data_IF_191608013333
#
_entry.id   IF_191608013333
#
_cell.length_a   1.000
_cell.length_b   1.000
_cell.length_c   1.000
_cell.angle_alpha   90.00
_cell.angle_beta   90.00
_cell.angle_gamma   90.00
#
_symmetry.space_group_name_H-M   'P 1'
#
loop_
_entity.id
_entity.type
_entity.pdbx_description
1 polymer ?
#
# COMPACT_ATOMS: atom_id res chain seq x y z
N UNK A 1 -5.71 -27.88 -53.81
CA UNK A 1 -4.84 -26.50 -53.63
C UNK A 1 -5.56 -26.24 -52.28
N UNK A 2 -4.28 -25.91 -52.10
CA UNK A 2 -4.72 -25.46 -50.55
C UNK A 2 -4.99 -24.07 -49.90
N UNK A 3 -6.34 -23.65 -49.20
CA UNK A 3 -7.00 -22.85 -49.09
C UNK A 3 -6.12 -22.48 -47.50
N UNK A 4 -5.46 -21.73 -47.18
CA UNK A 4 -4.97 -21.15 -45.88
C UNK A 4 -5.31 -20.00 -45.45
N UNK A 5 -6.48 -19.60 -45.00
CA UNK A 5 -7.46 -18.92 -43.93
C UNK A 5 -6.19 -18.02 -42.80
N UNK A 6 -5.93 -16.94 -43.01
CA UNK A 6 -4.88 -16.05 -42.14
C UNK A 6 -6.32 -15.63 -40.74
N UNK A 7 -5.62 -16.05 -39.70
CA UNK A 7 -6.38 -16.01 -38.37
C UNK A 7 -5.55 -14.47 -38.22
N UNK A 8 -6.78 -13.84 -37.69
CA UNK A 8 -6.34 -12.25 -37.11
C UNK A 8 -5.00 -11.96 -36.03
N UNK A 9 -3.84 -11.94 -36.19
CA UNK A 9 -3.35 -11.92 -35.19
C UNK A 9 -3.73 -10.75 -34.19
N UNK A 10 -4.31 -10.90 -32.95
CA UNK A 10 -4.40 -10.20 -32.16
C UNK A 10 -3.43 -9.17 -31.10
N UNK A 11 -2.41 -8.27 -32.41
CA UNK A 11 -1.63 -7.57 -32.27
C UNK A 11 -2.01 -7.04 -30.88
N UNK A 12 -1.15 -7.09 -29.77
CA UNK A 12 -0.63 -6.84 -28.11
C UNK A 12 0.05 -5.42 -28.18
N UNK A 13 -0.58 -4.63 -29.13
CA UNK A 13 0.34 -3.25 -28.91
C UNK A 13 -0.71 -2.42 -28.42
N UNK A 14 -1.00 -2.31 -27.46
CA UNK A 14 -1.69 -1.11 -26.92
C UNK A 14 -1.61 -1.53 -25.24
N UNK A 15 -0.22 -1.54 -24.73
CA UNK A 15 0.41 -1.22 -23.61
C UNK A 15 1.40 -0.81 -22.89
N UNK A 16 1.87 0.31 -24.18
CA UNK A 16 2.71 1.09 -24.25
C UNK A 16 2.13 2.27 -24.21
N UNK A 17 1.52 3.31 -23.18
CA UNK A 17 1.67 4.15 -23.33
C UNK A 17 0.36 4.79 -22.46
N UNK A 18 0.71 5.02 -21.15
CA UNK A 18 -0.75 5.92 -20.86
C UNK A 18 0.22 6.41 -19.40
N UNK A 19 1.56 7.03 -19.46
CA UNK A 19 2.23 8.21 -18.91
C UNK A 19 1.42 9.50 -19.10
N UNK A 20 0.31 9.40 -19.88
CA UNK A 20 -0.64 10.70 -20.15
C UNK A 20 -1.31 10.73 -18.88
N UNK A 21 -0.70 12.33 -18.43
CA UNK A 21 -1.47 12.85 -16.58
C UNK A 21 -2.90 12.49 -16.49
N UNK A 22 -3.67 12.28 -17.84
CA UNK A 22 -5.84 12.43 -16.77
C UNK A 22 -5.56 11.05 -17.01
N UNK A 23 -4.40 9.86 -17.21
CA UNK A 23 -5.02 8.62 -17.00
C UNK A 23 -4.53 8.57 -15.91
N UNK A 24 -2.84 8.85 -15.55
CA UNK A 24 -2.44 8.89 -14.33
C UNK A 24 -3.28 9.08 -12.86
N UNK A 25 -4.02 10.53 -12.80
CA UNK A 25 -4.75 11.41 -12.19
C UNK A 25 -6.31 10.30 -11.38
N UNK A 26 -6.56 9.74 -13.21
CA UNK A 26 -7.97 8.85 -12.96
C UNK A 26 -7.51 7.66 -11.34
N UNK A 27 -5.97 7.01 -11.85
CA UNK A 27 -6.14 5.80 -11.25
C UNK A 27 -5.55 6.25 -10.01
N UNK A 28 -4.78 7.58 -9.97
CA UNK A 28 -4.28 7.77 -8.16
C UNK A 28 -6.00 8.13 -7.59
N UNK A 29 -7.23 8.98 -8.16
CA UNK A 29 -7.82 9.47 -7.38
C UNK A 29 -8.69 8.10 -7.42
N UNK A 30 -8.85 6.52 -8.81
CA UNK A 30 -9.35 5.55 -8.08
C UNK A 30 -8.39 4.87 -6.57
N UNK A 31 -7.13 4.80 -6.78
CA UNK A 31 -6.86 4.17 -5.73
C UNK A 31 -7.24 5.04 -4.30
N UNK A 32 -6.80 6.41 -4.22
CA UNK A 32 -7.42 7.28 -2.91
C UNK A 32 -8.74 7.03 -2.81
N UNK A 33 -9.71 7.23 -3.70
CA UNK A 33 -11.16 6.57 -3.62
C UNK A 33 -11.18 4.81 -2.57
N UNK A 34 -10.64 4.15 -2.97
CA UNK A 34 -10.36 2.60 -2.87
C UNK A 34 -9.77 3.11 -1.07
N UNK A 35 -8.14 4.08 -0.98
CA UNK A 35 -7.97 3.99 0.19
C UNK A 35 -9.24 4.77 0.87
N UNK A 36 -9.84 5.96 0.74
CA UNK A 36 -10.86 6.25 1.27
C UNK A 36 -12.13 5.14 2.04
N UNK A 37 -12.33 4.58 0.96
CA UNK A 37 -13.79 3.32 1.03
C UNK A 37 -13.31 2.51 2.00
N UNK A 38 -11.95 2.17 2.32
CA UNK A 38 -11.33 1.40 3.10
C UNK A 38 -10.99 1.92 4.83
N UNK A 39 -11.40 3.07 4.83
CA UNK A 39 -11.52 3.90 6.23
C UNK A 39 -12.64 3.40 6.91
N UNK A 40 -11.66 2.48 7.86
CA UNK A 40 -12.58 2.54 9.24
C UNK A 40 -13.49 3.30 9.85
N UNK A 41 -14.66 3.57 10.30
CA UNK A 41 -15.35 4.49 10.74
C UNK A 41 -14.36 5.03 12.26
N UNK A 42 -13.99 6.59 11.95
CA UNK A 42 -13.25 7.31 13.19
C UNK A 42 -13.91 7.61 14.25
N UNK A 43 -15.20 7.36 14.62
CA UNK A 43 -15.62 7.04 15.70
C UNK A 43 -15.15 5.91 16.63
N UNK A 44 -14.91 4.49 15.85
CA UNK A 44 -14.87 3.44 16.33
C UNK A 44 -13.25 3.15 16.84
N UNK A 45 -12.23 4.12 16.37
CA UNK A 45 -11.06 4.87 16.57
C UNK A 45 -10.98 5.30 18.03
N UNK A 46 -11.62 6.40 18.69
CA UNK A 46 -11.63 7.90 19.08
C UNK A 46 -12.83 6.79 20.25
N UNK A 47 -13.42 5.26 20.35
CA UNK A 47 -14.11 4.95 21.22
C UNK A 47 -13.09 4.89 22.71
N UNK A 48 -13.79 6.05 23.10
CA UNK A 48 -13.12 6.07 24.78
C UNK A 48 -13.25 4.84 25.98
N UNK A 49 -14.94 4.36 25.97
CA UNK A 49 -14.87 2.88 26.46
C UNK A 49 -13.97 1.71 26.59
N UNK A 50 -13.01 1.57 25.50
CA UNK A 50 -12.51 0.49 25.10
C UNK A 50 -10.75 0.88 25.89
N UNK A 51 -10.45 2.10 26.23
CA UNK A 51 -9.24 2.06 26.49
C UNK A 51 -8.93 1.39 27.40
N UNK A 52 -8.01 0.67 27.92
CA UNK A 52 -7.26 -0.09 29.27
C UNK A 52 -6.18 -0.01 29.80
N UNK A 53 -5.70 0.45 30.66
CA UNK A 53 -4.51 -0.03 30.42
C UNK A 53 -3.19 -1.28 30.84
N UNK A 54 -2.57 -1.60 30.39
CA UNK A 54 -1.67 -2.74 29.79
C UNK A 54 -1.33 -3.13 31.07
N UNK A 55 -0.99 -4.35 31.29
CA UNK A 55 -0.57 -4.32 32.59
C UNK A 55 0.66 -5.28 32.79
N UNK A 56 1.15 -5.48 31.82
CA UNK A 56 2.67 -6.14 31.35
C UNK A 56 2.71 -5.49 29.76
N UNK A 57 4.17 -5.36 29.46
CA UNK A 57 4.84 -4.74 28.24
C UNK A 57 4.32 -5.71 27.42
N UNK A 58 4.44 -7.36 27.87
CA UNK A 58 4.28 -8.04 26.76
C UNK A 58 2.93 -8.19 26.20
N UNK A 59 1.69 -7.65 27.12
CA UNK A 59 0.76 -7.28 26.69
C UNK A 59 0.25 -6.32 25.97
N UNK A 60 1.01 -5.20 26.18
CA UNK A 60 0.92 -3.91 24.99
C UNK A 60 1.69 -4.28 23.69
N UNK A 61 2.28 -5.03 23.61
CA UNK A 61 2.88 -5.48 22.32
C UNK A 61 1.99 -6.08 21.24
N UNK A 62 1.62 -7.23 22.24
CA UNK A 62 0.28 -7.81 21.46
C UNK A 62 -0.92 -7.12 21.10
N UNK A 63 -1.44 -6.19 22.10
CA UNK A 63 -2.16 -5.11 21.79
C UNK A 63 -2.37 -4.24 20.05
N UNK A 64 -0.30 -3.39 20.20
CA UNK A 64 -0.21 -2.91 19.18
C UNK A 64 -0.23 -3.69 18.19
N UNK A 65 0.22 -4.55 17.84
CA UNK A 65 0.32 -5.50 16.59
C UNK A 65 -0.97 -5.77 16.11
N UNK A 66 -1.90 -6.27 16.77
CA UNK A 66 -3.45 -6.75 16.30
C UNK A 66 -4.03 -5.21 15.67
N UNK A 67 -4.05 -4.05 17.27
CA UNK A 67 -4.28 -2.39 16.67
C UNK A 67 -4.21 -2.08 15.40
N UNK A 68 -2.59 -2.55 15.16
CA UNK A 68 -1.76 -1.94 13.71
C UNK A 68 -2.63 -2.79 12.85
N UNK A 69 -2.90 -3.92 12.71
CA UNK A 69 -3.11 -4.67 11.67
C UNK A 69 -4.85 -3.79 11.52
N UNK A 70 -5.83 -3.86 12.36
CA UNK A 70 -7.18 -3.48 12.33
C UNK A 70 -6.97 -2.16 11.41
N UNK A 71 -6.33 -1.07 12.65
CA UNK A 71 -7.09 0.59 11.96
C UNK A 71 -5.70 1.31 11.05
N UNK A 72 -4.61 0.35 10.27
CA UNK A 72 -3.76 0.93 9.48
C UNK A 72 -4.22 1.76 8.22
N UNK A 73 -5.44 1.49 8.11
CA UNK A 73 -5.32 3.05 7.13
C UNK A 73 -5.70 4.20 8.19
N UNK A 74 -6.02 4.19 9.12
CA UNK A 74 -6.19 4.94 10.35
C UNK A 74 -5.23 5.92 10.75
N UNK A 75 -4.44 4.57 11.29
CA UNK A 75 -3.04 5.16 11.98
C UNK A 75 -2.22 6.23 10.63
N UNK A 76 -2.14 5.18 8.95
CA UNK A 76 -1.56 5.61 8.60
C UNK A 76 -1.83 7.60 8.08
N UNK A 77 -3.53 7.37 7.92
CA UNK A 77 -3.87 9.03 7.82
C UNK A 77 -3.35 9.76 9.25
N UNK A 78 -3.35 9.08 10.19
CA UNK A 78 -2.85 10.39 11.35
C UNK A 78 -1.37 10.50 11.34
N UNK A 79 -0.71 9.13 10.93
CA UNK A 79 0.59 9.41 10.99
C UNK A 79 1.20 11.17 9.51
N UNK A 80 0.58 10.16 8.67
CA UNK A 80 1.00 11.08 7.89
C UNK A 80 0.28 12.38 7.83
N UNK A 81 -0.85 13.10 8.38
CA UNK A 81 -1.65 13.83 8.80
C UNK A 81 -0.41 14.50 9.64
N UNK A 82 0.25 14.00 10.21
CA UNK A 82 1.38 14.88 11.71
C UNK A 82 2.74 15.45 10.75
N UNK A 83 2.82 14.32 10.22
CA UNK A 83 3.83 14.48 8.81
C UNK A 83 3.61 16.29 8.27
N UNK A 84 2.48 15.93 7.57
CA UNK A 84 1.88 17.25 6.78
C UNK A 84 1.91 18.31 7.58
N UNK A 85 1.35 18.10 8.35
CA UNK A 85 1.66 19.68 9.30
C UNK A 85 2.82 20.25 9.49
N UNK A 86 3.55 19.38 10.34
CA UNK A 86 5.42 19.09 10.17
C UNK A 86 6.16 20.11 9.10
N UNK A 87 5.55 19.57 7.95
CA UNK A 87 5.85 19.98 6.58
C UNK A 87 5.45 21.40 6.30
N UNK A 88 4.37 21.40 6.52
CA UNK A 88 3.87 23.34 6.53
C UNK A 88 4.09 24.55 7.27
N UNK A 89 4.22 23.54 8.36
CA UNK A 89 5.02 24.24 9.45
C UNK A 89 6.36 25.35 8.97
N UNK A 90 7.08 24.58 8.36
CA UNK A 90 8.55 24.97 7.65
C UNK A 90 7.98 25.30 6.04
N UNK A 91 7.61 26.24 5.99
CA UNK A 91 7.32 26.66 3.98
C UNK A 91 8.67 26.26 3.24
N UNK A 92 9.94 27.09 3.82
CA UNK A 92 10.99 26.86 3.04
C UNK A 92 11.10 25.25 2.54
N UNK A 93 11.51 24.57 3.72
CA UNK A 93 11.69 23.48 3.77
C UNK A 93 10.98 22.66 2.55
N UNK A 94 9.18 23.01 2.85
CA UNK A 94 7.80 22.46 2.03
C UNK A 94 8.25 22.61 0.17
N UNK A 95 8.99 24.17 0.36
CA UNK A 95 9.45 24.92 -1.32
C UNK A 95 10.43 24.41 -2.04
N UNK A 96 11.04 23.81 -0.90
CA UNK A 96 12.73 22.96 -1.57
C UNK A 96 12.25 21.76 -1.67
N UNK A 97 11.59 21.06 -1.20
CA UNK A 97 11.08 19.56 -1.24
C UNK A 97 10.31 19.60 -2.54
N UNK A 98 9.73 20.61 -2.85
CA UNK A 98 8.65 20.81 -3.76
C UNK A 98 9.71 20.71 -5.18
N UNK A 99 10.38 21.98 -5.38
CA UNK A 99 11.12 21.83 -6.16
C UNK A 99 11.91 20.75 -6.64
N UNK A 100 12.50 20.40 -5.44
CA UNK A 100 13.44 19.11 -6.30
C UNK A 100 12.64 18.42 -6.76
N UNK A 101 11.55 17.93 -5.70
CA UNK A 101 10.14 16.77 -6.65
C UNK A 101 9.85 17.34 -8.54
N UNK A 102 9.68 18.30 -8.63
CA UNK A 102 9.58 18.75 -9.93
C UNK A 102 10.52 18.84 -10.47
N UNK A 103 11.81 18.87 -10.06
CA UNK A 103 12.90 18.41 -11.01
C UNK A 103 13.23 17.19 -11.64
N UNK A 104 12.74 16.34 -10.59
CA UNK A 104 12.67 14.93 -10.98
C UNK A 104 11.31 14.39 -11.90
N UNK A 105 10.27 14.72 -11.60
CA UNK A 105 9.14 15.08 -12.01
C UNK A 105 10.12 15.32 -13.80
N UNK A 106 9.91 16.80 -13.60
CA UNK A 106 10.33 17.00 -14.86
C UNK A 106 11.16 16.54 -15.72
N UNK A 107 12.23 16.09 -15.12
CA UNK A 107 13.46 15.02 -15.95
C UNK A 107 12.86 13.78 -16.40
N UNK A 108 12.11 13.05 -15.20
CA UNK A 108 11.69 11.63 -15.98
C UNK A 108 10.83 11.30 -16.00
N UNK A 109 9.58 12.12 -16.23
CA UNK A 109 8.31 11.80 -16.19
C UNK A 109 7.61 12.73 -17.51
N UNK A 110 8.32 13.59 -17.35
CA UNK A 110 7.28 14.77 -18.56
C UNK A 110 8.24 14.75 -19.47
N UNK A 111 9.80 14.74 -19.72
CA UNK A 111 10.49 14.33 -20.36
C UNK A 111 10.49 12.98 -20.99
N UNK A 112 10.38 13.01 -22.52
CA UNK A 112 11.16 12.24 -23.58
C UNK A 112 12.13 11.52 -23.30
N UNK A 113 12.56 10.61 -23.05
CA UNK A 113 13.53 9.86 -22.78
C UNK A 113 14.85 9.82 -23.99
N UNK A 114 14.08 10.56 -25.69
CA UNK A 114 15.24 9.99 -25.82
C UNK A 114 15.86 11.86 -26.54
N UNK A 115 15.53 13.01 -25.94
CA UNK A 115 16.11 13.87 -25.53
C UNK A 115 17.20 14.06 -24.59
N UNK A 116 18.73 14.14 -25.40
CA UNK A 116 19.68 14.97 -24.22
C UNK A 116 18.95 15.41 -23.25
N UNK A 117 20.09 15.83 -22.75
CA UNK A 117 20.06 17.47 -21.94
C UNK A 117 20.64 18.37 -22.10
N UNK A 118 20.37 19.06 -23.02
CA UNK A 118 21.16 20.14 -23.63
C UNK A 118 21.22 21.12 -22.24
N UNK A 119 22.17 21.83 -21.82
CA UNK A 119 22.44 22.96 -20.69
C UNK A 119 23.82 23.54 -20.77
N UNK A 120 24.28 24.65 -20.87
CA UNK A 120 25.08 25.76 -21.09
C UNK A 120 25.87 25.19 -22.51
N UNK A 121 25.32 25.05 -23.73
CA UNK A 121 25.64 24.17 -24.71
C UNK A 121 26.41 23.26 -25.02
N UNK A 122 26.52 22.36 -24.24
CA UNK A 122 26.96 21.10 -23.81
C UNK A 122 25.56 20.10 -23.23
N UNK A 123 26.00 18.68 -24.44
CA UNK A 123 25.27 17.83 -24.19
C UNK A 123 25.57 16.80 -22.63
N UNK A 124 24.72 16.69 -21.54
CA UNK A 124 24.93 15.86 -20.68
C UNK A 124 23.93 14.72 -21.06
N UNK A 125 24.97 13.52 -20.45
CA UNK A 125 24.59 12.29 -20.60
C UNK A 125 23.62 11.96 -19.51
N UNK A 126 22.75 10.54 -19.85
CA UNK A 126 21.64 10.33 -18.41
C UNK A 126 22.47 9.88 -17.31
N UNK A 127 23.40 9.28 -17.34
CA UNK A 127 24.26 9.16 -16.01
C UNK A 127 24.79 10.39 -15.66
N UNK A 128 25.15 11.07 -16.25
CA UNK A 128 25.82 12.93 -15.70
C UNK A 128 24.49 13.42 -14.85
N UNK A 129 23.20 13.87 -15.87
CA UNK A 129 22.18 14.54 -15.48
C UNK A 129 21.51 13.28 -13.96
N UNK A 130 21.59 12.01 -14.23
CA UNK A 130 21.33 11.48 -12.87
C UNK A 130 22.41 11.93 -11.70
N UNK A 131 23.63 11.64 -11.73
CA UNK A 131 25.00 12.00 -10.53
C UNK A 131 24.61 13.21 -10.27
N UNK A 132 24.61 14.04 -10.87
CA UNK A 132 23.91 15.94 -10.37
C UNK A 132 22.77 16.10 -9.91
N UNK A 133 22.05 15.24 -10.28
CA UNK A 133 20.33 15.63 -9.49
C UNK A 133 20.43 15.01 -8.16
N UNK A 134 21.67 13.73 -8.25
CA UNK A 134 21.24 13.07 -6.74
C UNK A 134 22.24 13.65 -5.55
N UNK A 135 23.42 14.53 -6.25
CA UNK A 135 24.32 15.93 -5.66
C UNK A 135 23.45 17.08 -5.06
N UNK A 136 22.59 17.36 -5.98
CA UNK A 136 21.64 18.73 -5.97
C UNK A 136 20.81 17.87 -4.68
N UNK A 137 20.17 16.85 -5.08
CA UNK A 137 19.33 16.06 -3.86
C UNK A 137 19.95 16.26 -2.28
N UNK A 138 20.98 15.28 -2.25
CA UNK A 138 21.56 15.31 -0.77
C UNK A 138 22.61 16.99 -0.49
N UNK A 139 22.65 17.40 -0.99
CA UNK A 139 22.86 18.99 -0.79
C UNK A 139 21.38 19.99 0.00
N UNK A 140 20.54 19.71 -0.87
CA UNK A 140 19.51 20.55 -0.56
C UNK A 140 18.98 19.99 0.90
N UNK A 141 18.79 18.33 0.28
CA UNK A 141 18.12 17.97 1.79
C UNK A 141 18.93 18.03 3.26
N UNK A 142 20.53 18.28 3.07
CA UNK A 142 21.25 18.47 3.95
C UNK A 142 21.18 20.11 4.63
N UNK A 143 21.19 20.71 3.68
CA UNK A 143 20.96 22.47 3.86
C UNK A 143 19.69 22.54 4.68
N UNK A 144 18.58 22.11 4.28
CA UNK A 144 17.09 22.07 4.58
C UNK A 144 16.67 21.39 5.87
N UNK A 145 17.58 20.60 5.89
CA UNK A 145 17.25 19.71 7.45
C UNK A 145 15.96 19.06 7.38
N UNK A 146 15.51 18.95 6.44
CA UNK A 146 14.09 18.18 6.07
C UNK A 146 14.30 16.77 6.79
N UNK A 147 15.62 15.87 6.97
CA UNK A 147 15.84 14.71 7.96
C UNK A 147 15.42 14.65 8.91
N UNK A 148 16.03 16.18 9.90
CA UNK A 148 15.88 15.85 11.14
C UNK A 148 13.48 16.24 11.29
N UNK A 149 13.38 17.17 10.67
CA UNK A 149 12.01 17.50 10.17
C UNK A 149 11.17 15.86 10.01
N UNK A 150 11.44 15.23 9.42
CA UNK A 150 10.82 13.93 8.73
C UNK A 150 10.78 12.52 10.23
N UNK A 151 12.26 13.07 10.57
CA UNK A 151 12.50 11.67 11.62
C UNK A 151 12.12 12.04 13.37
N UNK A 152 11.53 13.52 13.30
CA UNK A 152 10.84 14.33 14.75
C UNK A 152 9.37 14.03 14.28
N UNK A 153 8.83 14.06 13.30
CA UNK A 153 7.21 13.86 12.89
C UNK A 153 7.49 12.41 12.78
N UNK A 154 8.15 11.58 12.52
CA UNK A 154 7.66 10.40 12.27
C UNK A 154 8.11 9.69 13.84
N UNK A 155 9.06 9.73 14.69
CA UNK A 155 8.99 9.75 16.13
C UNK A 155 7.80 9.58 16.52
N UNK A 156 7.20 11.14 16.82
CA UNK A 156 5.55 12.18 17.43
C UNK A 156 4.73 11.27 16.67
N UNK A 157 4.41 11.02 15.08
CA UNK A 157 3.74 9.81 14.99
C UNK A 157 3.65 8.52 15.46
N UNK A 158 4.82 7.68 15.31
CA UNK A 158 4.78 6.65 15.66
C UNK A 158 4.19 6.24 17.08
N UNK A 159 5.00 7.36 17.74
CA UNK A 159 4.89 7.55 19.46
C UNK A 159 3.09 7.41 19.39
N UNK A 160 2.48 8.48 18.67
CA UNK A 160 1.00 8.26 19.00
C UNK A 160 0.07 7.01 18.66
N UNK A 161 0.67 6.11 17.40
CA UNK A 161 0.29 5.12 16.99
C UNK A 161 0.76 3.98 18.14
N UNK A 162 1.72 3.98 18.82
CA UNK A 162 2.01 3.32 19.90
C UNK A 162 1.39 3.29 20.88
N UNK A 163 1.05 4.37 21.42
CA UNK A 163 0.38 4.78 22.89
C UNK A 163 -0.96 4.72 22.40
N UNK A 164 -1.72 4.86 21.18
CA UNK A 164 -2.95 4.30 20.94
C UNK A 164 -3.20 3.21 20.98
N UNK A 165 -2.45 2.30 20.16
CA UNK A 165 -2.46 0.81 19.94
C UNK A 165 -2.14 0.09 21.15
N UNK A 166 -1.28 0.63 22.06
CA UNK A 166 -1.04 -0.52 23.38
C UNK A 166 -1.96 -0.04 24.51
N UNK A 167 -2.79 1.28 24.74
CA UNK A 167 -3.70 1.42 25.41
C UNK A 167 -5.23 0.96 24.91
N UNK A 168 -5.50 0.98 23.81
CA UNK A 168 -7.08 0.29 23.22
C UNK A 168 -6.71 -1.00 23.45
N UNK A 169 -8.13 -1.75 23.89
CA UNK A 169 -8.06 -3.06 23.98
C UNK A 169 -8.62 -3.84 22.58
N UNK A 170 -7.85 -5.08 22.31
CA UNK A 170 -8.27 -5.96 21.17
C UNK A 170 -9.22 -6.50 21.74
N UNK A 171 -10.13 -6.86 22.99
CA UNK A 171 -11.16 -7.76 22.99
C UNK A 171 -12.02 -7.52 22.57
N UNK A 172 -13.07 -6.24 22.89
CA UNK A 172 -14.14 -5.98 22.39
C UNK A 172 -14.03 -6.40 20.81
N UNK A 173 -13.01 -6.09 20.11
CA UNK A 173 -13.48 -6.32 18.52
C UNK A 173 -13.38 -7.45 18.29
N UNK A 174 -12.91 -8.15 19.02
CA UNK A 174 -12.79 -10.05 18.74
C UNK A 174 -13.64 -10.37 18.83
N UNK A 175 -14.41 -10.31 19.71
CA UNK A 175 -15.98 -10.49 20.46
C UNK A 175 -17.15 -10.09 19.25
N UNK A 176 -16.98 -9.17 18.46
CA UNK A 176 -17.85 -8.92 17.30
C UNK A 176 -17.57 -9.99 16.24
N UNK A 177 -16.41 -9.94 15.92
CA UNK A 177 -15.50 -11.17 14.72
C UNK A 177 -16.29 -12.50 14.98
N UNK A 178 -15.81 -12.76 16.46
CA UNK A 178 -16.67 -14.25 16.97
C UNK A 178 -18.41 -14.44 17.06
N UNK A 179 -18.96 -13.89 16.32
CA UNK A 179 -20.05 -14.04 16.20
C UNK A 179 -20.49 -14.05 14.54
N UNK A 180 -19.25 -14.56 13.85
CA UNK A 180 -19.20 -15.40 12.66
C UNK A 180 -18.55 -16.90 12.54
N UNK A 181 -19.16 -17.81 13.30
CA UNK A 181 -18.66 -19.36 13.49
C UNK A 181 -18.51 -19.93 12.27
N UNK A 182 -17.63 -19.25 11.23
CA UNK A 182 -17.45 -19.98 9.42
C UNK A 182 -17.38 -18.83 8.41
N UNK A 183 -16.54 -18.19 8.66
CA UNK A 183 -15.71 -17.56 7.23
C UNK A 183 -14.14 -17.19 7.60
N UNK A 184 -13.69 -18.49 7.64
CA UNK A 184 -11.94 -18.76 7.74
C UNK A 184 -11.96 -19.55 6.50
N UNK A 185 -10.51 -19.44 5.45
CA UNK A 185 -10.26 -20.47 4.77
C UNK A 185 -10.56 -21.88 4.85
N UNK A 186 -10.35 -22.46 6.40
CA UNK A 186 -10.83 -23.68 6.39
C UNK A 186 -11.78 -24.76 6.60
N UNK A 187 -13.14 -23.62 6.28
CA UNK A 187 -14.30 -24.14 5.79
C UNK A 187 -14.73 -24.47 4.27
N UNK A 188 -14.01 -23.91 3.47
CA UNK A 188 -13.83 -24.10 2.48
C UNK A 188 -13.17 -25.48 1.94
N UNK A 189 -11.75 -26.06 2.97
CA UNK A 189 -12.04 -27.00 2.90
C UNK A 189 -12.43 -27.95 3.37
N UNK A 190 -13.27 -27.93 4.21
CA UNK A 190 -13.35 -29.28 5.48
C UNK A 190 -15.24 -29.01 4.73
N UNK A 191 -15.65 -28.26 3.99
CA UNK A 191 -16.50 -28.11 2.55
C UNK A 191 -16.54 -29.06 1.29
N UNK A 192 -15.01 -29.06 1.33
CA UNK A 192 -14.44 -29.66 -0.18
C UNK A 192 -14.83 -30.98 0.48
N UNK A 193 -14.09 -31.76 1.67
CA UNK A 193 -14.12 -32.81 2.17
C UNK A 193 -15.62 -33.71 2.25
N UNK A 194 -16.31 -32.72 2.42
CA UNK A 194 -17.79 -33.33 2.96
C UNK A 194 -19.00 -33.71 1.68
N UNK A 195 -18.34 -33.51 0.57
CA UNK A 195 -19.48 -33.29 -0.64
C UNK A 195 -19.00 -34.53 -1.59
N UNK A 196 -18.32 -35.65 -1.29
CA UNK A 196 -18.56 -36.95 -1.69
C UNK A 196 -19.62 -38.01 -1.51
N UNK A 197 -20.30 -37.91 -3.00
CA UNK A 197 -21.80 -38.95 -2.90
C UNK A 197 -21.43 -40.24 -2.45
N UNK A 198 -21.53 -40.92 -1.48
CA UNK A 198 -21.68 -42.44 -1.74
C UNK A 198 -22.74 -42.76 -2.58
N UNK A 199 -22.79 -43.21 -3.58
CA UNK A 199 -23.17 -44.28 -4.54
C UNK A 199 -22.66 -45.27 -5.02
N UNK A 200 -23.68 -46.66 -4.92
CA UNK A 200 -23.81 -48.17 -4.72
C UNK A 200 -23.30 -48.54 -6.03
N UNK A 201 -22.15 -49.21 -6.17
CA UNK A 201 -22.15 -50.27 -7.20
C UNK A 201 -22.50 -52.07 -7.02
N UNK A 202 -23.79 -52.48 -7.38
CA UNK A 202 -24.14 -53.91 -6.84
C UNK A 202 -23.54 -54.91 -6.95
N UNK A 203 -23.51 -55.64 -6.69
CA UNK A 203 -23.07 -57.76 -6.77
C UNK A 203 -23.23 -58.04 -8.26
N UNK A 204 -22.35 -58.40 -8.74
CA UNK A 204 -22.86 -59.67 -9.62
C UNK A 204 -21.35 -60.67 -9.04
N UNK A 205 -21.95 -62.05 -9.00
CA UNK A 205 -21.54 -63.21 -8.83
C UNK A 205 -21.66 -64.29 -10.14
N UNK A 206 -20.46 -63.97 -10.29
CA UNK A 206 -19.85 -65.79 -11.22
C UNK A 206 -18.64 -66.33 -10.99
N UNK A 207 -18.94 -67.57 -10.50
CA UNK A 207 -18.08 -68.57 -10.78
C UNK A 207 -17.00 -69.11 -11.49
N UNK A 208 -15.96 -69.21 -11.61
CA UNK A 208 -15.33 -70.36 -12.35
C UNK A 208 -14.33 -71.24 -11.23
N UNK A 209 -14.11 -72.37 -11.34
CA UNK A 209 -13.21 -73.20 -10.87
C UNK A 209 -11.78 -72.93 -11.55
N UNK A 210 -10.79 -74.09 -10.95
CA UNK A 210 -9.79 -74.26 -11.35
C UNK A 210 -9.38 -74.74 -9.97
#
# INVERSE_FOLDING_TARGET
MSSSHPLPISNPKAQTNALTGPSFLTRLSDSLRRLSSRRRPWLELVDRSAFSRPTALSDATTRIRKNISYFRVNYLTVFGSVLAFSLLSHPFSLLTLLSLLAAWLFLYLLRPSDQPLVALNRTFSKGETLSILIVVSLFVIFLTNVGSLLMSASLIGAGIVCVHGAFRDPEDLFLDDHELPGSGLFSLISGAASSAPVSAAAASIVVSHV
#
